data_IF_287243331279
#
_entry.id   IF_287243331279
#
_cell.length_a   1.000
_cell.length_b   1.000
_cell.length_c   1.000
_cell.angle_alpha   90.00
_cell.angle_beta   90.00
_cell.angle_gamma   90.00
#
_symmetry.space_group_name_H-M   'P 1'
#
loop_
_entity.id
_entity.type
_entity.pdbx_description
1 polymer ?
#
# COMPACT_ATOMS: atom_id res chain seq x y z
N UNK A 1 -13.92 -5.26 1.91
CA UNK A 1 -13.70 -6.49 2.58
C UNK A 1 -13.67 -6.41 4.40
N UNK A 2 -14.18 -7.05 5.14
CA UNK A 2 -14.15 -7.26 6.27
C UNK A 2 -12.44 -7.23 6.73
N UNK A 3 -12.12 -7.14 8.03
CA UNK A 3 -11.13 -6.95 8.48
C UNK A 3 -10.09 -8.89 7.92
N UNK A 4 -10.83 -9.55 8.16
CA UNK A 4 -10.20 -11.15 8.18
C UNK A 4 -10.55 -11.71 6.70
N UNK A 5 -11.05 -10.82 5.88
CA UNK A 5 -10.78 -11.09 4.58
C UNK A 5 -9.64 -10.53 3.95
N UNK A 6 -9.74 -9.27 4.41
CA UNK A 6 -8.45 -8.24 4.11
C UNK A 6 -7.13 -9.21 4.64
N UNK A 7 -7.33 -9.79 5.81
CA UNK A 7 -6.16 -10.28 6.25
C UNK A 7 -5.46 -11.61 4.97
N UNK A 8 -6.52 -12.26 4.78
CA UNK A 8 -6.48 -13.59 4.08
C UNK A 8 -5.77 -13.09 2.81
N UNK A 9 -6.58 -12.10 2.12
CA UNK A 9 -5.84 -11.60 0.92
C UNK A 9 -4.24 -11.29 1.11
N UNK A 10 -4.23 -10.61 1.79
CA UNK A 10 -2.60 -10.12 1.84
C UNK A 10 -1.88 -11.35 2.29
N UNK A 11 -2.10 -12.21 3.12
CA UNK A 11 -0.93 -13.30 3.14
C UNK A 11 -1.13 -14.14 1.58
N UNK A 12 -2.04 -13.95 0.80
CA UNK A 12 -2.08 -14.98 -0.46
C UNK A 12 -0.85 -13.97 -1.07
N UNK A 13 -1.07 -12.52 -1.29
CA UNK A 13 -0.27 -11.98 -1.89
C UNK A 13 0.92 -11.97 -1.75
N UNK A 14 0.98 -12.26 -0.55
CA UNK A 14 2.57 -11.35 0.47
C UNK A 14 3.40 -13.20 -0.07
N UNK A 15 2.79 -14.08 -0.34
CA UNK A 15 2.87 -15.60 -0.73
C UNK A 15 3.99 -14.93 -2.47
N UNK A 16 3.32 -14.59 -3.14
CA UNK A 16 3.55 -14.48 -4.31
C UNK A 16 4.49 -12.80 -4.81
N UNK A 17 4.63 -12.21 -3.76
CA UNK A 17 5.78 -11.34 -3.74
C UNK A 17 7.18 -11.19 -3.83
N UNK A 18 7.33 -12.91 -3.31
CA UNK A 18 8.85 -13.33 -3.78
C UNK A 18 9.46 -13.44 -5.21
N UNK A 19 8.51 -13.65 -5.74
CA UNK A 19 8.35 -14.27 -7.31
C UNK A 19 7.95 -12.71 -8.46
N UNK A 20 7.56 -12.04 -7.98
CA UNK A 20 6.48 -11.24 -8.72
C UNK A 20 6.41 -9.68 -8.23
N UNK A 21 6.25 -8.42 -8.75
CA UNK A 21 6.11 -7.57 -8.18
C UNK A 21 4.82 -7.04 -8.34
N UNK A 22 4.15 -6.62 -7.24
CA UNK A 22 2.83 -6.19 -7.19
C UNK A 22 2.58 -5.40 -6.69
N UNK A 23 1.75 -4.49 -7.66
CA UNK A 23 0.85 -2.94 -7.41
C UNK A 23 -0.27 -3.02 -6.93
N UNK A 24 -0.80 -2.51 -6.15
CA UNK A 24 -1.91 -2.45 -5.01
C UNK A 24 -2.56 -1.39 -4.79
N UNK A 25 -3.31 -0.90 -5.41
CA UNK A 25 -4.54 0.40 -5.66
C UNK A 25 -5.32 0.49 -4.50
N UNK A 26 -4.98 0.98 -2.71
CA UNK A 26 -6.30 0.64 -1.53
C UNK A 26 -6.09 1.99 -0.86
N UNK A 27 -7.10 2.24 -0.08
CA UNK A 27 -7.85 3.03 1.02
C UNK A 27 -7.24 2.23 2.24
N UNK A 28 -7.71 0.83 2.35
CA UNK A 28 -7.38 -0.04 3.48
C UNK A 28 -5.62 0.30 4.06
N UNK A 29 -6.42 0.44 5.55
CA UNK A 29 -4.80 1.06 6.24
C UNK A 29 -4.25 -0.81 6.82
N UNK A 30 -5.05 -1.86 7.14
CA UNK A 30 -4.25 -2.73 6.91
C UNK A 30 -3.18 -3.24 6.01
N UNK A 31 -3.83 -3.02 4.53
CA UNK A 31 -3.20 -3.34 3.15
C UNK A 31 -2.19 -2.40 2.98
N UNK A 32 -2.61 -1.18 3.26
CA UNK A 32 -1.32 -0.39 3.77
C UNK A 32 -0.04 -0.47 4.13
N UNK A 33 -0.64 -0.61 5.75
CA UNK A 33 0.38 -1.35 6.56
C UNK A 33 1.44 -2.38 6.08
N UNK A 34 1.00 -3.55 5.26
CA UNK A 34 1.90 -4.36 4.97
C UNK A 34 3.00 -4.39 3.34
N UNK A 35 2.52 -3.17 3.00
CA UNK A 35 3.00 -2.65 1.68
C UNK A 35 4.72 -2.06 2.17
N UNK A 36 5.79 -2.42 1.10
CA UNK A 36 6.81 -2.08 1.02
C UNK A 36 7.02 -1.07 1.12
N UNK A 37 6.49 -0.11 0.07
CA UNK A 37 6.36 1.03 -0.47
C UNK A 37 5.00 1.50 -0.87
N UNK A 38 4.44 2.93 -0.53
CA UNK A 38 3.50 3.69 -0.39
C UNK A 38 3.63 4.91 -1.22
N UNK A 39 2.72 4.67 -2.13
CA UNK A 39 2.99 5.69 -3.41
C UNK A 39 1.56 6.48 -3.14
N UNK A 40 1.19 7.71 -2.28
CA UNK A 40 0.32 8.26 -1.58
C UNK A 40 -0.29 9.68 -3.55
N UNK A 41 -0.94 9.62 -4.08
CA UNK A 41 -1.66 10.30 -5.00
C UNK A 41 -2.49 11.62 -4.24
N UNK A 42 -2.12 12.87 -3.97
CA UNK A 42 -2.57 14.07 -3.63
C UNK A 42 -2.83 15.29 -4.86
N UNK A 43 -3.68 15.79 -5.12
CA UNK A 43 -4.10 16.84 -5.49
C UNK A 43 -4.12 18.12 -5.48
N UNK A 44 -2.73 18.79 -5.63
CA UNK A 44 -2.48 20.53 -5.28
C UNK A 44 -3.37 21.28 -5.29
N UNK A 45 -3.59 21.23 -7.00
CA UNK A 45 -4.63 21.85 -7.81
C UNK A 45 -5.47 20.91 -8.59
N UNK A 46 -6.67 21.63 -8.83
CA UNK A 46 -8.10 20.99 -8.99
C UNK A 46 -7.94 20.33 -10.14
N UNK A 47 -7.93 18.99 -10.63
CA UNK A 47 -7.59 18.12 -11.99
C UNK A 47 -6.47 17.78 -11.94
N UNK A 48 -5.11 18.55 -11.09
CA UNK A 48 -3.41 17.97 -11.37
C UNK A 48 -3.17 16.96 -10.79
N UNK A 49 -3.20 15.69 -10.93
CA UNK A 49 -2.95 14.70 -9.42
C UNK A 49 -0.84 14.94 -9.76
N UNK A 50 -0.09 14.66 -8.26
CA UNK A 50 0.84 14.43 -7.94
C UNK A 50 1.15 13.27 -6.71
N UNK A 51 2.59 12.92 -7.17
CA UNK A 51 2.66 11.46 -6.57
C UNK A 51 3.48 11.69 -5.00
N UNK A 52 3.23 11.44 -4.13
CA UNK A 52 4.62 11.20 -2.93
C UNK A 52 4.50 9.89 -2.57
N UNK A 53 5.94 9.53 -2.58
CA UNK A 53 6.31 8.01 -1.99
C UNK A 53 6.89 8.36 -0.57
N UNK A 54 6.61 7.21 0.21
CA UNK A 54 7.62 6.60 1.20
C UNK A 54 7.48 5.42 1.02
N UNK A 55 8.79 5.45 2.00
CA UNK A 55 8.94 3.22 2.09
C UNK A 55 9.01 3.45 3.41
N UNK A 56 7.91 2.16 3.91
CA UNK A 56 7.57 1.73 4.97
C UNK A 56 8.93 1.19 6.12
N UNK A 57 10.01 0.96 5.48
CA UNK A 57 11.04 0.78 6.19
C UNK A 57 11.59 1.78 6.47
N UNK A 58 12.12 2.80 6.16
CA UNK A 58 12.19 4.44 6.23
C UNK A 58 11.52 5.67 7.39
N UNK A 59 10.08 5.04 7.91
CA UNK A 59 9.12 5.64 8.73
C UNK A 59 9.67 5.89 10.22
N UNK A 60 9.80 6.16 10.84
CA UNK A 60 9.76 6.39 12.34
C UNK A 60 8.79 5.53 13.27
N UNK A 61 8.74 4.71 13.74
CA UNK A 61 7.92 3.78 14.54
C UNK A 61 7.76 5.27 15.56
N UNK A 62 6.55 5.28 15.40
CA UNK A 62 5.81 6.61 16.37
C UNK A 62 4.67 5.69 17.46
#
# INVERSE_FOLDING_TARGET
LDDANVERFLEVIEEFTADSQFIVITHNKQTMARAGALFGVTQQELGVSQIVSVRVEDAPAN
#
